data_IF_556395206342
#
_entry.id   IF_556395206342
#
_cell.length_a   1.000
_cell.length_b   1.000
_cell.length_c   1.000
_cell.angle_alpha   90.00
_cell.angle_beta   90.00
_cell.angle_gamma   90.00
#
_symmetry.space_group_name_H-M   'P 1'
#
loop_
_entity.id
_entity.type
_entity.pdbx_description
1 polymer ?
#
# COMPACT_ATOMS: atom_id res chain seq x y z
N UNK A 1 -17.51 6.67 -29.24
CA UNK A 1 -16.19 7.62 -28.36
C UNK A 1 -15.91 7.04 -27.24
N UNK A 2 -15.10 7.09 -25.96
CA UNK A 2 -14.44 6.62 -25.00
C UNK A 2 -15.96 7.72 -24.14
N UNK A 3 -16.88 7.52 -23.11
CA UNK A 3 -17.43 7.59 -22.18
C UNK A 3 -18.97 8.70 -23.16
N UNK A 4 -19.36 7.81 -23.82
CA UNK A 4 -20.19 8.89 -24.81
C UNK A 4 -21.91 8.59 -24.26
N UNK A 5 -22.24 7.92 -23.03
CA UNK A 5 -22.61 7.72 -22.14
C UNK A 5 -22.86 8.76 -20.73
N UNK A 6 -21.86 9.06 -20.50
CA UNK A 6 -21.54 9.41 -19.23
C UNK A 6 -22.07 10.91 -18.56
N UNK A 7 -22.74 10.30 -17.40
CA UNK A 7 -23.23 11.31 -16.35
C UNK A 7 -23.15 12.30 -16.12
N UNK A 8 -23.59 13.64 -15.65
CA UNK A 8 -23.15 14.52 -14.78
C UNK A 8 -22.02 15.56 -15.53
N UNK A 9 -21.85 15.32 -17.40
CA UNK A 9 -20.81 16.13 -17.89
C UNK A 9 -20.12 17.40 -17.83
N UNK A 10 -19.39 18.28 -17.26
CA UNK A 10 -18.93 19.21 -17.25
C UNK A 10 -17.71 19.14 -17.69
N UNK A 11 -17.23 20.67 -17.98
CA UNK A 11 -16.09 21.01 -18.27
C UNK A 11 -15.51 21.76 -17.89
N UNK A 12 -14.12 21.47 -17.41
CA UNK A 12 -12.86 22.31 -17.02
C UNK A 12 -11.65 22.89 -17.08
N UNK A 13 -11.06 24.08 -17.55
CA UNK A 13 -10.65 24.86 -18.29
C UNK A 13 -8.98 24.39 -17.43
N UNK A 14 -8.19 24.05 -17.45
CA UNK A 14 -6.33 23.92 -16.97
C UNK A 14 -5.70 23.74 -17.54
N UNK A 15 -4.44 24.85 -17.22
CA UNK A 15 -3.03 24.82 -18.16
C UNK A 15 -3.86 25.55 -19.86
N UNK A 16 -4.81 25.86 -19.61
CA UNK A 16 -5.27 26.41 -21.10
C UNK A 16 -5.77 25.86 -21.84
N UNK A 17 -6.18 24.42 -21.34
CA UNK A 17 -6.97 23.20 -21.91
C UNK A 17 -8.42 22.77 -21.42
N UNK A 18 -9.06 22.77 -22.25
CA UNK A 18 -10.40 22.46 -21.78
C UNK A 18 -10.60 20.94 -21.89
N UNK A 19 -10.91 20.14 -20.36
CA UNK A 19 -11.47 19.36 -20.56
C UNK A 19 -12.59 19.04 -19.97
N UNK A 20 -13.20 17.27 -20.61
CA UNK A 20 -14.30 17.02 -19.84
C UNK A 20 -14.65 16.37 -19.07
N UNK A 21 -15.24 16.27 -17.91
CA UNK A 21 -15.37 15.27 -16.27
C UNK A 21 -16.99 15.23 -16.46
N UNK A 22 -17.10 13.99 -15.23
CA UNK A 22 -18.38 13.58 -14.65
C UNK A 22 -18.27 14.50 -12.69
N UNK A 23 -19.03 15.81 -13.32
CA UNK A 23 -19.40 16.37 -11.82
C UNK A 23 -20.02 15.55 -10.84
N UNK A 24 -19.53 15.68 -9.03
CA UNK A 24 -19.95 15.57 -8.34
C UNK A 24 -21.07 16.39 -7.85
N UNK A 25 -20.15 17.85 -8.03
CA UNK A 25 -20.72 18.80 -7.19
C UNK A 25 -22.27 19.39 -8.09
N UNK A 26 -22.27 18.74 -9.23
CA UNK A 26 -23.49 19.23 -9.74
C UNK A 26 -24.88 17.83 -9.86
N UNK A 27 -24.63 17.29 -9.23
CA UNK A 27 -25.41 15.76 -9.04
C UNK A 27 -27.31 16.33 -8.87
N UNK A 28 -28.04 16.08 -9.01
CA UNK A 28 -29.07 16.01 -8.82
C UNK A 28 -29.73 15.55 -7.77
N UNK A 29 -29.84 16.19 -6.68
CA UNK A 29 -30.47 15.59 -5.36
C UNK A 29 -30.18 16.02 -4.50
N UNK A 30 -29.90 15.23 -3.36
CA UNK A 30 -28.98 15.50 -2.29
C UNK A 30 -27.50 15.95 -2.43
N UNK A 31 -26.80 17.04 -1.81
CA UNK A 31 -25.58 16.97 -1.34
C UNK A 31 -24.59 16.00 -1.02
N UNK A 32 -23.39 15.67 -1.74
CA UNK A 32 -22.48 14.34 -1.39
C UNK A 32 -21.64 14.51 -0.56
N UNK A 33 -21.20 15.89 -0.40
CA UNK A 33 -20.21 16.01 0.98
C UNK A 33 -20.06 15.47 2.26
N UNK A 34 -21.23 14.75 2.24
CA UNK A 34 -21.11 13.64 3.63
C UNK A 34 -20.18 12.70 3.37
N UNK A 35 -20.37 12.08 2.07
CA UNK A 35 -19.85 10.96 1.33
C UNK A 35 -17.91 10.89 1.78
N UNK A 36 -17.56 9.68 2.14
CA UNK A 36 -16.50 9.40 2.61
C UNK A 36 -15.62 9.61 0.94
N UNK A 37 -14.30 10.11 0.62
CA UNK A 37 -13.72 10.81 -0.36
C UNK A 37 -14.08 8.95 -1.47
N UNK A 38 -13.56 8.31 -0.69
CA UNK A 38 -12.89 7.22 -1.74
C UNK A 38 -14.33 6.89 -1.88
N UNK A 39 -15.57 6.81 -1.73
CA UNK A 39 -17.05 6.44 -1.95
C UNK A 39 -17.58 8.07 -2.89
N UNK A 40 -16.84 8.76 -3.18
CA UNK A 40 -16.97 10.10 -4.21
C UNK A 40 -16.40 9.62 -5.24
N UNK A 41 -15.52 8.84 -5.11
CA UNK A 41 -14.08 8.33 -6.56
C UNK A 41 -14.66 7.00 -6.72
N UNK A 42 -15.54 6.43 -6.54
CA UNK A 42 -16.30 5.32 -6.73
C UNK A 42 -17.19 5.84 -7.22
N UNK A 43 -18.36 7.09 -6.86
CA UNK A 43 -19.38 7.70 -8.04
C UNK A 43 -18.92 8.13 -8.62
N UNK A 44 -17.60 8.89 -9.27
CA UNK A 44 -17.14 9.59 -10.26
C UNK A 44 -16.81 8.47 -11.04
N UNK A 45 -16.20 7.30 -10.98
CA UNK A 45 -15.90 6.13 -11.24
C UNK A 45 -17.50 5.28 -12.64
N UNK A 46 -18.79 5.11 -11.31
CA UNK A 46 -19.92 4.65 -12.04
C UNK A 46 -20.80 5.61 -13.31
N UNK A 47 -20.05 7.23 -12.77
CA UNK A 47 -21.22 8.46 -13.71
C UNK A 47 -20.24 8.57 -15.27
N UNK A 48 -18.79 8.64 -14.49
CA UNK A 48 -18.03 8.65 -16.25
C UNK A 48 -18.10 6.93 -17.18
N UNK A 49 -18.34 6.41 -16.54
CA UNK A 49 -18.20 4.59 -16.93
C UNK A 49 -19.90 4.32 -17.41
N UNK A 50 -21.05 5.01 -17.04
CA UNK A 50 -22.53 4.60 -17.02
C UNK A 50 -22.31 4.50 -18.84
N UNK A 51 -23.29 2.90 -18.91
CA UNK A 51 -23.86 2.73 -20.50
C UNK A 51 -25.29 1.73 -20.75
N UNK A 52 -25.44 2.01 -19.16
CA UNK A 52 -27.32 1.68 -19.05
C UNK A 52 -27.20 0.04 -19.46
N UNK A 53 -25.80 -0.79 -19.61
CA UNK A 53 -25.86 -2.07 -19.20
C UNK A 53 -25.32 -2.46 -18.58
N UNK A 54 -24.00 -2.79 -18.69
CA UNK A 54 -22.80 -3.34 -16.94
C UNK A 54 -22.80 -2.12 -15.85
N UNK A 55 -23.10 -0.71 -16.43
CA UNK A 55 -23.26 0.09 -15.21
C UNK A 55 -24.56 0.77 -15.24
N UNK A 56 -25.66 1.39 -14.77
CA UNK A 56 -26.79 1.27 -14.66
C UNK A 56 -27.54 2.65 -13.19
N UNK A 57 -28.42 2.78 -13.77
CA UNK A 57 -29.00 3.62 -12.86
C UNK A 57 -28.63 3.23 -11.57
N UNK A 58 -29.01 2.64 -11.09
CA UNK A 58 -28.98 1.37 -9.48
C UNK A 58 -27.79 1.83 -8.94
N UNK A 59 -26.97 1.72 -10.10
CA UNK A 59 -25.06 1.75 -9.00
C UNK A 59 -25.00 3.61 -8.59
N UNK A 60 -25.57 4.42 -9.81
CA UNK A 60 -25.60 5.56 -9.51
C UNK A 60 -26.27 6.09 -8.06
N UNK A 61 -27.60 5.41 -8.29
CA UNK A 61 -28.13 6.13 -7.19
C UNK A 61 -28.07 4.81 -5.84
N UNK A 62 -27.39 4.18 -5.57
CA UNK A 62 -26.52 3.39 -4.60
C UNK A 62 -25.69 3.73 -4.01
N UNK A 63 -24.50 4.48 -4.70
CA UNK A 63 -23.63 5.40 -4.10
C UNK A 63 -23.97 6.65 -4.27
N UNK A 64 -25.00 7.45 -4.73
CA UNK A 64 -25.17 8.82 -4.32
C UNK A 64 -26.10 8.90 -3.06
N UNK A 65 -26.63 7.70 -2.21
CA UNK A 65 -27.20 7.65 -1.03
C UNK A 65 -26.90 6.56 -0.32
N UNK A 66 -25.17 6.62 -0.63
CA UNK A 66 -24.25 5.85 -0.01
C UNK A 66 -24.51 6.64 1.80
N UNK A 67 -24.97 5.32 2.72
CA UNK A 67 -24.82 5.56 4.17
C UNK A 67 -24.20 4.91 5.01
N UNK A 68 -24.00 5.01 6.21
CA UNK A 68 -22.87 4.27 7.46
C UNK A 68 -23.69 2.93 7.51
N UNK A 69 -24.87 2.35 7.17
CA UNK A 69 -25.44 1.44 7.78
C UNK A 69 -25.09 0.53 5.97
N UNK A 70 -24.52 -0.92 6.21
CA UNK A 70 -24.33 -1.72 5.34
C UNK A 70 -25.58 -1.63 4.05
N UNK A 71 -25.05 -2.02 3.01
CA UNK A 71 -26.56 -2.13 1.66
C UNK A 71 -25.59 -3.79 1.46
N UNK A 72 -26.40 -4.62 1.20
CA UNK A 72 -25.94 -5.78 0.67
C UNK A 72 -26.42 -5.73 -1.26
N UNK A 73 -25.26 -4.62 -1.48
CA UNK A 73 -25.52 -4.47 -3.10
C UNK A 73 -23.89 -4.44 -3.42
N UNK A 74 -24.26 -5.00 -4.96
CA UNK A 74 -22.54 -4.71 -5.48
C UNK A 74 -23.17 -3.33 -6.32
N UNK A 75 -21.54 -3.00 -6.76
CA UNK A 75 -21.13 -2.07 -7.27
C UNK A 75 -20.09 -2.64 -8.50
N UNK A 76 -20.11 -2.00 -10.12
CA UNK A 76 -18.97 -2.08 -10.52
C UNK A 76 -18.20 -0.83 -10.36
N UNK A 77 -16.87 -1.37 -10.32
CA UNK A 77 -15.74 -0.57 -10.98
C UNK A 77 -15.10 -0.75 -12.05
N UNK A 78 -14.43 0.06 -12.96
CA UNK A 78 -14.17 0.24 -13.92
C UNK A 78 -12.02 1.16 -13.39
N UNK A 79 -11.22 0.50 -13.13
CA UNK A 79 -9.79 0.47 -12.78
C UNK A 79 -9.21 1.68 -13.95
N UNK A 80 -8.90 3.16 -13.81
CA UNK A 80 -8.28 3.55 -14.70
C UNK A 80 -6.92 2.97 -15.60
N UNK A 81 -6.35 2.08 -14.78
CA UNK A 81 -4.95 1.62 -14.84
C UNK A 81 -5.05 0.06 -13.97
N UNK A 82 -3.95 -0.80 -14.71
CA UNK A 82 -3.69 -2.06 -14.14
C UNK A 82 -2.34 -2.21 -13.60
N UNK A 83 -1.82 -2.15 -12.79
CA UNK A 83 -0.15 -2.76 -12.13
C UNK A 83 0.16 -4.17 -11.69
N UNK A 84 0.91 -5.04 -12.32
CA UNK A 84 1.16 -6.05 -12.71
C UNK A 84 2.64 -6.35 -12.03
N UNK A 85 2.90 -7.64 -11.48
CA UNK A 85 4.26 -8.02 -10.92
C UNK A 85 4.72 -9.23 -11.51
N UNK A 86 5.95 -9.19 -11.79
CA UNK A 86 6.47 -10.80 -13.09
C UNK A 86 5.58 -12.13 -12.76
N UNK A 87 5.65 -11.93 -11.58
CA UNK A 87 5.00 -13.86 -11.38
C UNK A 87 3.81 -13.88 -11.74
N UNK A 88 2.63 -12.97 -11.58
CA UNK A 88 1.31 -12.88 -11.69
C UNK A 88 1.22 -12.41 -13.55
N UNK A 89 2.45 -11.48 -13.72
CA UNK A 89 1.92 -11.12 -15.04
C UNK A 89 2.53 -11.80 -16.22
N UNK A 90 3.45 -12.92 -16.26
CA UNK A 90 3.85 -13.89 -16.68
C UNK A 90 2.62 -14.60 -17.35
N UNK A 91 2.03 -15.06 -16.53
CA UNK A 91 0.27 -15.89 -16.27
C UNK A 91 0.00 -14.92 -17.35
N UNK A 92 -0.62 -13.97 -17.05
CA UNK A 92 -1.57 -12.88 -17.90
C UNK A 92 -0.94 -12.44 -19.40
N UNK A 93 0.41 -12.62 -19.67
CA UNK A 93 1.07 -12.69 -20.97
C UNK A 93 0.57 -13.58 -21.53
N UNK A 94 0.75 -15.07 -20.82
CA UNK A 94 0.60 -15.79 -21.90
C UNK A 94 -0.94 -15.99 -22.14
N UNK A 95 -1.85 -16.00 -21.22
CA UNK A 95 -3.35 -15.64 -21.11
C UNK A 95 -3.88 -15.07 -22.77
N UNK A 96 -3.30 -13.71 -22.57
CA UNK A 96 -3.41 -12.78 -23.67
C UNK A 96 -3.11 -13.49 -25.15
N UNK A 97 -1.76 -14.21 -24.89
CA UNK A 97 -1.30 -14.95 -26.46
C UNK A 97 -1.92 -16.11 -26.49
N UNK A 98 -2.99 -16.75 -25.64
CA UNK A 98 -3.71 -17.60 -25.73
C UNK A 98 -4.98 -17.33 -26.63
N UNK A 99 -5.51 -16.36 -25.88
CA UNK A 99 -6.53 -15.78 -26.45
C UNK A 99 -6.47 -14.79 -27.77
N UNK A 100 -5.60 -14.43 -28.56
CA UNK A 100 -4.88 -14.00 -29.38
C UNK A 100 -5.04 -15.18 -30.31
N UNK A 101 -4.50 -16.24 -30.18
CA UNK A 101 -3.94 -17.55 -30.90
C UNK A 101 -5.54 -18.22 -31.28
N UNK A 102 -6.30 -18.14 -30.37
CA UNK A 102 -7.89 -18.78 -30.55
C UNK A 102 -8.70 -18.07 -31.09
N UNK A 103 -8.60 -16.66 -30.79
CA UNK A 103 -9.60 -15.52 -31.78
C UNK A 103 -8.95 -15.00 -33.37
N UNK A 104 -7.96 -15.84 -33.94
CA UNK A 104 -7.23 -15.99 -35.09
C UNK A 104 -7.37 -17.28 -35.45
N UNK A 105 -7.09 -18.44 -34.24
CA UNK A 105 -8.44 -19.74 -35.31
C UNK A 105 -9.60 -19.97 -35.40
N UNK A 106 -10.22 -18.73 -35.29
CA UNK A 106 -12.19 -18.48 -35.59
C UNK A 106 -12.17 -18.05 -36.46
N UNK A 107 -10.82 -17.06 -37.62
CA UNK A 107 -10.82 -16.33 -38.50
C UNK A 107 -11.08 -15.23 -38.94
N UNK A 108 -10.27 -14.37 -37.11
CA UNK A 108 -10.56 -13.19 -36.55
C UNK A 108 -9.22 -12.20 -36.12
N UNK A 109 -9.02 -10.92 -36.48
CA UNK A 109 -8.42 -10.15 -36.42
C UNK A 109 -7.57 -10.13 -34.81
N UNK A 110 -6.71 -11.08 -34.34
CA UNK A 110 -5.79 -11.55 -33.33
C UNK A 110 -5.35 -9.83 -32.72
N UNK A 111 -4.90 -8.88 -33.83
CA UNK A 111 -4.79 -7.57 -32.93
C UNK A 111 -5.64 -6.65 -32.43
N UNK A 112 -6.95 -7.35 -32.70
CA UNK A 112 -8.08 -6.45 -31.44
C UNK A 112 -8.29 -7.26 -30.00
N UNK A 113 -7.37 -8.22 -29.96
CA UNK A 113 -7.39 -8.64 -28.63
C UNK A 113 -6.32 -7.99 -27.57
N UNK A 114 -6.29 -7.03 -26.93
CA UNK A 114 -5.53 -5.86 -26.41
C UNK A 114 -5.94 -5.30 -25.36
N UNK A 115 -5.01 -5.08 -24.13
CA UNK A 115 -5.25 -4.33 -23.11
C UNK A 115 -6.18 -3.13 -23.62
N UNK A 116 -7.13 -2.86 -23.18
CA UNK A 116 -8.04 -1.68 -23.11
C UNK A 116 -8.19 -0.64 -22.11
N UNK A 117 -7.17 -0.62 -20.84
CA UNK A 117 -6.87 0.02 -20.51
C UNK A 117 -4.94 -0.11 -19.91
N UNK A 118 -4.17 1.05 -19.61
CA UNK A 118 -2.60 0.90 -19.34
C UNK A 118 -2.62 -0.24 -18.23
N UNK A 119 -2.01 -1.05 -18.44
CA UNK A 119 -0.82 -1.84 -17.76
C UNK A 119 0.04 -1.59 -17.84
N UNK A 120 1.11 -1.74 -16.48
CA UNK A 120 2.29 -1.39 -16.32
C UNK A 120 2.64 -2.44 -15.24
N UNK A 121 3.71 -3.54 -15.86
CA UNK A 121 4.08 -4.58 -15.20
C UNK A 121 5.61 -4.42 -14.50
N UNK A 122 5.81 -4.61 -13.60
CA UNK A 122 7.30 -4.18 -12.61
C UNK A 122 8.02 -5.35 -12.21
N UNK A 123 9.12 -5.75 -12.72
CA UNK A 123 9.97 -7.10 -12.57
C UNK A 123 10.92 -6.50 -11.44
N UNK A 124 10.01 -6.82 -10.37
CA UNK A 124 10.60 -6.83 -8.76
C UNK A 124 10.58 -8.02 -8.24
N UNK A 125 10.09 -9.38 -8.26
CA UNK A 125 10.06 -10.34 -7.39
C UNK A 125 10.71 -11.43 -7.89
N UNK A 126 11.52 -11.33 -9.14
CA UNK A 126 12.88 -12.01 -9.47
C UNK A 126 14.20 -12.25 -9.05
N UNK A 127 14.79 -11.45 -7.90
CA UNK A 127 15.89 -10.45 -7.59
C UNK A 127 15.86 -11.41 -6.36
N UNK A 128 17.08 -12.36 -6.48
CA UNK A 128 17.24 -12.73 -5.13
C UNK A 128 18.64 -12.20 -4.38
N UNK A 129 18.90 -12.03 -3.36
CA UNK A 129 20.02 -11.92 -2.24
C UNK A 129 20.80 -13.15 -2.33
N UNK A 130 21.62 -13.32 -3.40
CA UNK A 130 22.59 -14.30 -3.23
C UNK A 130 24.05 -13.92 -2.65
N UNK A 131 24.21 -13.07 -2.88
CA UNK A 131 25.70 -11.90 -2.38
C UNK A 131 24.61 -10.74 -1.72
N UNK A 132 26.21 -10.70 -0.37
CA UNK A 132 25.62 -9.31 0.34
C UNK A 132 27.02 -8.79 1.03
N UNK A 133 26.26 -7.84 1.55
CA UNK A 133 27.72 -6.93 2.19
C UNK A 133 28.82 -6.77 1.91
N UNK A 134 28.98 -6.51 -0.04
CA UNK A 134 29.97 -6.00 -0.61
C UNK A 134 29.37 -4.74 -1.49
N UNK A 135 30.46 -4.36 -2.14
CA UNK A 135 29.97 -3.08 -3.81
C UNK A 135 29.87 -4.28 -4.60
N UNK A 136 30.18 -5.27 -4.76
CA UNK A 136 29.82 -5.72 -6.28
C UNK A 136 28.71 -6.85 -5.73
N UNK A 137 27.74 -6.93 -4.85
CA UNK A 137 26.68 -7.81 -4.52
C UNK A 137 25.90 -7.50 -5.24
N UNK A 138 25.29 -6.19 -5.95
CA UNK A 138 24.13 -5.94 -6.40
C UNK A 138 24.64 -6.19 -8.36
N UNK A 139 25.47 -5.60 -8.60
CA UNK A 139 25.76 -6.02 -9.86
C UNK A 139 25.98 -7.69 -10.41
N UNK A 140 26.63 -8.39 -8.83
CA UNK A 140 26.21 -9.91 -9.25
C UNK A 140 24.79 -10.54 -9.10
N UNK A 141 23.97 -9.77 -8.16
CA UNK A 141 22.76 -10.23 -7.99
C UNK A 141 21.43 -10.03 -9.18
N UNK A 142 21.97 -8.85 -9.70
CA UNK A 142 21.22 -8.41 -10.67
C UNK A 142 21.52 -8.85 -12.58
N UNK A 143 23.20 -10.00 -12.39
CA UNK A 143 23.56 -10.80 -13.34
C UNK A 143 23.27 -12.14 -13.15
N UNK A 144 22.93 -12.47 -11.90
CA UNK A 144 21.86 -14.19 -11.80
C UNK A 144 20.80 -13.96 -12.22
N UNK A 145 20.16 -12.95 -11.97
CA UNK A 145 18.92 -12.90 -12.03
C UNK A 145 18.49 -12.74 -13.41
N UNK A 146 19.29 -12.24 -14.52
CA UNK A 146 19.21 -12.30 -15.84
C UNK A 146 19.42 -13.45 -16.41
N UNK A 147 20.12 -14.21 -15.66
CA UNK A 147 20.53 -15.66 -16.00
C UNK A 147 19.55 -16.75 -16.07
N UNK A 148 18.83 -16.61 -14.63
CA UNK A 148 18.02 -17.26 -14.36
C UNK A 148 16.96 -17.16 -15.17
N UNK A 149 16.19 -15.82 -15.27
CA UNK A 149 14.99 -15.24 -15.42
C UNK A 149 14.86 -15.05 -17.13
N UNK A 150 15.88 -15.79 -18.02
CA UNK A 150 15.93 -14.89 -19.42
C UNK A 150 14.57 -15.32 -20.03
N UNK A 151 13.92 -16.34 -20.19
CA UNK A 151 12.77 -16.79 -21.09
C UNK A 151 11.34 -16.09 -20.61
N UNK A 152 11.31 -15.95 -19.56
CA UNK A 152 10.34 -15.17 -18.66
C UNK A 152 10.35 -13.43 -19.49
N UNK A 153 11.54 -12.81 -19.64
CA UNK A 153 12.42 -11.76 -19.59
C UNK A 153 12.00 -11.29 -21.54
N UNK A 154 12.46 -12.28 -22.20
CA UNK A 154 11.94 -12.53 -23.72
C UNK A 154 10.63 -12.46 -23.52
N UNK A 155 9.45 -13.01 -23.27
CA UNK A 155 8.09 -13.24 -23.11
C UNK A 155 8.05 -11.73 -23.05
N UNK A 156 8.08 -11.21 -21.96
CA UNK A 156 7.75 -9.67 -21.30
C UNK A 156 8.40 -8.83 -22.52
N UNK A 157 9.21 -8.65 -23.00
CA UNK A 157 9.65 -7.98 -23.80
C UNK A 157 8.85 -8.32 -25.13
N UNK A 158 8.83 -9.23 -25.45
CA UNK A 158 7.49 -9.47 -26.54
C UNK A 158 6.38 -8.93 -26.33
N UNK A 159 5.57 -8.99 -25.14
CA UNK A 159 4.31 -8.81 -25.14
C UNK A 159 4.64 -7.49 -24.95
N UNK A 160 5.33 -6.12 -24.17
CA UNK A 160 5.62 -4.61 -24.54
C UNK A 160 5.81 -4.30 -26.01
N UNK A 161 6.25 -4.76 -26.75
CA UNK A 161 6.39 -4.76 -28.30
C UNK A 161 5.01 -4.89 -29.09
N UNK A 162 4.11 -6.11 -28.80
CA UNK A 162 3.54 -6.91 -29.07
C UNK A 162 1.55 -6.08 -28.78
N UNK A 163 1.50 -5.58 -27.76
CA UNK A 163 0.68 -4.89 -26.98
C UNK A 163 -0.04 -3.77 -26.74
N UNK A 164 -0.71 -3.10 -26.86
CA UNK A 164 -0.50 -1.58 -26.67
C UNK A 164 -1.29 -1.76 -25.69
N UNK A 165 -0.78 -0.24 -24.21
CA UNK A 165 -1.23 0.51 -23.61
C UNK A 165 -0.08 -1.05 -22.11
N UNK A 166 0.78 -1.85 -22.63
CA UNK A 166 1.60 -2.17 -22.09
C UNK A 166 2.92 -1.86 -21.55
N UNK A 167 2.94 -1.57 -20.70
CA UNK A 167 4.72 -1.31 -20.10
C UNK A 167 5.24 -1.83 -19.64
N UNK A 168 6.55 -2.25 -19.59
CA UNK A 168 7.20 -3.24 -18.74
C UNK A 168 8.73 -2.41 -17.85
N UNK A 169 8.34 -2.01 -16.48
CA UNK A 169 10.03 -1.99 -15.72
C UNK A 169 10.46 -2.70 -15.96
N UNK A 170 11.71 -2.58 -16.57
CA UNK A 170 13.15 -3.32 -16.31
C UNK A 170 13.02 -4.19 -14.67
N UNK A 171 14.15 -5.03 -14.45
CA UNK A 171 14.76 -5.23 -13.07
C UNK A 171 15.62 -4.33 -12.77
N UNK A 172 15.78 -4.03 -11.32
CA UNK A 172 17.01 -3.49 -10.70
C UNK A 172 16.35 -1.70 -10.61
N UNK A 173 15.07 -1.23 -11.06
CA UNK A 173 14.51 -0.48 -10.96
C UNK A 173 13.48 0.43 -10.08
N UNK A 174 13.55 -0.43 -8.85
CA UNK A 174 12.58 -0.33 -8.05
C UNK A 174 11.46 -1.81 -7.42
N UNK A 175 11.02 -1.01 -6.56
CA UNK A 175 10.05 -2.67 -6.26
C UNK A 175 8.34 -1.93 -6.86
N UNK A 176 7.87 -2.80 -7.24
CA UNK A 176 6.32 -2.09 -8.08
C UNK A 176 5.59 -1.17 -7.47
N UNK A 177 5.24 -1.14 -5.71
CA UNK A 177 4.46 0.00 -5.39
C UNK A 177 4.81 1.30 -5.23
N UNK A 178 6.44 0.87 -5.01
CA UNK A 178 7.32 2.12 -4.93
C UNK A 178 7.52 2.55 -5.63
N UNK A 179 7.77 2.31 -6.57
CA UNK A 179 7.55 2.71 -8.41
C UNK A 179 5.99 3.44 -8.61
N UNK A 180 5.61 2.44 -8.39
CA UNK A 180 4.20 3.06 -8.44
C UNK A 180 3.72 4.33 -7.85
N UNK A 181 4.35 4.80 -6.50
CA UNK A 181 4.42 6.02 -5.96
C UNK A 181 4.63 7.27 -6.54
N UNK A 182 6.08 6.54 -6.92
CA UNK A 182 7.09 7.51 -7.28
C UNK A 182 7.23 8.16 -8.77
N UNK A 183 6.65 7.41 -9.79
CA UNK A 183 6.04 7.13 -11.14
C UNK A 183 5.11 7.15 -11.89
N UNK A 184 4.29 5.84 -11.84
CA UNK A 184 3.41 5.70 -12.44
C UNK A 184 2.12 6.33 -11.67
N UNK A 185 2.08 6.87 -10.70
CA UNK A 185 0.58 7.38 -10.31
C UNK A 185 0.80 8.59 -10.70
N UNK A 186 -0.33 9.04 -11.08
CA UNK A 186 -0.62 10.11 -11.86
C UNK A 186 -1.87 11.00 -10.53
N UNK A 187 -2.66 10.55 -9.93
CA UNK A 187 -3.36 11.64 -9.06
C UNK A 187 -4.62 11.84 -9.79
N UNK A 188 -4.32 12.07 -10.90
CA UNK A 188 -5.48 12.61 -11.92
C UNK A 188 -5.16 12.36 -13.42
N UNK A 189 -5.88 11.14 -13.52
CA UNK A 189 -5.78 10.98 -15.31
C UNK A 189 -6.46 11.81 -16.00
N UNK A 190 -5.51 11.31 -17.19
CA UNK A 190 -6.00 12.57 -18.49
C UNK A 190 -6.14 11.26 -19.52
N UNK A 191 -6.86 11.06 -19.95
CA UNK A 191 -7.26 10.52 -20.92
C UNK A 191 -8.20 10.88 -22.36
N UNK A 192 -8.12 10.71 -23.48
CA UNK A 192 -9.24 11.20 -25.07
C UNK A 192 -10.26 12.48 -24.47
N UNK A 193 -9.58 13.53 -23.41
CA UNK A 193 -9.27 14.97 -23.21
C UNK A 193 -10.39 14.83 -22.07
N UNK A 194 -10.78 13.72 -21.36
CA UNK A 194 -11.80 13.40 -19.83
C UNK A 194 -10.37 13.79 -18.71
N UNK A 195 -10.88 13.93 -17.76
CA UNK A 195 -10.04 14.12 -16.35
C UNK A 195 -10.91 13.07 -15.53
N UNK A 196 -10.32 12.37 -14.58
CA UNK A 196 -10.98 11.62 -13.88
C UNK A 196 -9.91 11.16 -12.86
N UNK A 197 -10.07 10.98 -10.94
CA UNK A 197 -9.35 10.57 -10.48
C UNK A 197 -8.27 8.72 -10.87
N UNK A 198 -7.16 9.24 -10.81
CA UNK A 198 -6.75 7.84 -10.92
C UNK A 198 -7.06 6.70 -10.21
N UNK A 199 -7.22 5.34 -10.89
CA UNK A 199 -7.63 4.10 -9.92
C UNK A 199 -7.07 2.87 -10.35
N UNK A 200 -6.59 2.16 -9.55
CA UNK A 200 -6.14 1.18 -10.22
C UNK A 200 -6.24 -0.28 -9.38
N UNK A 201 -6.23 -1.47 -10.02
CA UNK A 201 -5.95 -3.01 -9.62
C UNK A 201 -4.70 -3.20 -9.51
N UNK A 202 -4.26 -3.91 -8.61
CA UNK A 202 -2.68 -4.55 -9.13
C UNK A 202 -3.05 -6.28 -8.40
N UNK A 203 -2.35 -7.39 -9.47
CA UNK A 203 -2.29 -8.56 -8.81
C UNK A 203 -0.76 -8.45 -7.83
N UNK A 204 -0.77 -7.69 -7.29
CA UNK A 204 -0.15 -7.59 -5.47
C UNK A 204 -1.17 -7.17 -4.19
N UNK A 205 -0.95 -7.60 -3.42
CA UNK A 205 -1.82 -7.13 -2.74
C UNK A 205 -1.60 -5.84 -1.62
N UNK A 206 -0.13 -5.50 -2.27
CA UNK A 206 -0.03 -4.09 -1.51
C UNK A 206 0.50 -2.75 -2.43
N UNK A 207 -0.59 -2.96 -3.40
CA UNK A 207 -1.14 -2.20 -4.44
C UNK A 207 -1.71 -1.00 -3.44
N UNK A 208 -2.43 -1.71 -2.19
CA UNK A 208 -3.01 0.01 -1.64
C UNK A 208 -2.15 1.18 -0.81
N UNK A 209 -0.90 0.80 -1.31
CA UNK A 209 0.91 1.71 -0.83
C UNK A 209 -0.26 3.17 -1.31
N UNK A 210 -0.42 2.93 -2.81
CA UNK A 210 -0.35 4.59 -3.70
C UNK A 210 -1.71 5.39 -2.72
N UNK A 211 -2.59 4.80 -1.77
CA UNK A 211 -3.80 5.04 -1.40
C UNK A 211 -2.88 6.24 -0.59
N UNK A 212 -1.73 6.23 -0.55
CA UNK A 212 -1.21 7.42 0.44
C UNK A 212 -1.17 9.22 -0.31
N UNK A 213 -1.52 9.09 -1.51
CA UNK A 213 -2.01 10.11 -1.92
C UNK A 213 -2.96 10.13 -3.24
N UNK A 214 -3.95 9.56 -2.70
CA UNK A 214 -5.44 9.99 -3.03
C UNK A 214 -5.87 9.04 -4.45
N UNK A 215 -5.06 7.89 -4.84
CA UNK A 215 -5.27 7.11 -5.55
C UNK A 215 -6.02 6.09 -5.12
N UNK A 216 -7.49 5.59 -5.53
CA UNK A 216 -7.96 4.07 -5.02
C UNK A 216 -7.33 2.84 -5.45
N UNK A 217 -6.34 2.03 -4.94
CA UNK A 217 -6.47 1.23 -5.65
C UNK A 217 -6.12 -0.16 -4.43
N UNK A 218 -6.57 -1.69 -5.08
CA UNK A 218 -6.23 -2.59 -4.37
C UNK A 218 -5.58 -3.92 -5.05
N UNK A 219 -5.51 -4.97 -4.00
CA UNK A 219 -4.83 -6.09 -4.94
C UNK A 219 -5.84 -7.09 -5.19
N UNK A 220 -5.43 -7.73 -6.24
CA UNK A 220 -6.81 -8.46 -6.78
C UNK A 220 -6.37 -9.92 -7.46
N UNK A 221 -6.98 -10.84 -7.63
CA UNK A 221 -6.47 -11.89 -8.46
C UNK A 221 -6.15 -11.74 -10.13
N UNK A 222 -4.97 -12.73 -10.28
CA UNK A 222 -4.83 -12.56 -12.05
C UNK A 222 -6.29 -12.18 -12.86
N UNK A 223 -7.12 -12.98 -12.73
CA UNK A 223 -8.35 -12.97 -13.20
C UNK A 223 -9.01 -12.01 -13.54
N UNK A 224 -9.42 -11.34 -12.35
CA UNK A 224 -9.99 -9.76 -12.32
C UNK A 224 -9.24 -8.60 -12.80
N UNK A 225 -8.03 -9.14 -12.59
CA UNK A 225 -6.98 -8.10 -13.16
C UNK A 225 -6.78 -8.42 -14.85
N UNK A 226 -7.16 -9.73 -15.47
CA UNK A 226 -6.85 -9.92 -16.98
C UNK A 226 -8.49 -9.38 -17.57
N UNK A 227 -9.24 -9.43 -16.89
CA UNK A 227 -11.18 -9.49 -17.04
C UNK A 227 -11.03 -7.80 -17.19
N UNK A 228 -10.83 -6.68 -16.39
CA UNK A 228 -10.71 -5.64 -16.27
C UNK A 228 -9.46 -5.39 -17.52
N UNK A 229 -8.57 -5.82 -17.62
CA UNK A 229 -7.49 -5.78 -18.77
C UNK A 229 -8.40 -5.52 -20.05
N UNK A 230 -9.10 -6.35 -20.02
CA UNK A 230 -10.04 -6.21 -21.53
C UNK A 230 -11.24 -5.86 -21.34
N UNK A 231 -11.45 -4.51 -20.31
CA UNK A 231 -12.75 -3.79 -20.16
C UNK A 231 -13.78 -4.19 -19.31
N UNK A 232 -13.84 -5.34 -18.99
CA UNK A 232 -14.68 -5.80 -17.82
C UNK A 232 -15.02 -5.08 -16.41
N UNK A 233 -15.80 -4.60 -16.53
CA UNK A 233 -16.34 -4.02 -15.06
C UNK A 233 -16.11 -4.71 -13.67
N UNK A 234 -15.31 -4.68 -12.50
CA UNK A 234 -15.07 -5.43 -11.52
C UNK A 234 -16.56 -5.30 -10.72
N UNK A 235 -17.01 -6.57 -10.15
CA UNK A 235 -18.37 -6.24 -9.10
C UNK A 235 -17.46 -6.47 -7.76
N UNK A 236 -17.62 -5.61 -6.56
CA UNK A 236 -17.79 -6.32 -5.64
C UNK A 236 -18.72 -5.46 -4.71
N UNK A 237 -19.10 -5.92 -3.63
CA UNK A 237 -19.84 -5.67 -2.40
C UNK A 237 -19.66 -3.87 -1.93
N UNK A 238 -20.87 -3.15 -2.21
CA UNK A 238 -20.73 -1.97 -1.54
C UNK A 238 -20.06 -1.52 -0.31
N UNK A 239 -18.89 -0.87 -0.33
CA UNK A 239 -18.13 -0.80 0.83
C UNK A 239 -18.90 -0.31 1.84
N UNK A 240 -18.46 -0.88 3.31
CA UNK A 240 -18.77 0.24 4.57
C UNK A 240 -17.63 0.86 4.43
N UNK A 241 -17.31 1.87 5.56
CA UNK A 241 -16.25 2.90 5.44
C UNK A 241 -15.80 3.11 6.68
N UNK A 242 -14.57 2.88 7.38
CA UNK A 242 -14.34 2.70 8.82
C UNK A 242 -13.43 3.93 8.69
N UNK A 243 -13.63 5.33 9.52
CA UNK A 243 -13.02 6.83 9.80
C UNK A 243 -11.88 6.17 10.79
N UNK A 244 -10.82 6.13 10.27
CA UNK A 244 -9.64 6.17 11.60
C UNK A 244 -9.35 7.74 11.29
N UNK A 245 -9.47 7.95 12.83
CA UNK A 245 -8.99 10.04 12.84
C UNK A 245 -7.56 9.45 13.40
N UNK A 246 -6.91 10.37 13.48
CA UNK A 246 -5.36 10.57 13.53
C UNK A 246 -5.26 11.46 14.33
N UNK A 247 -4.24 12.03 15.67
CA UNK A 247 -4.52 13.13 16.48
C UNK A 247 -2.79 12.67 16.72
N UNK A 248 -2.59 14.03 16.74
CA UNK A 248 -0.99 14.58 17.90
C UNK A 248 -0.08 14.06 16.92
N UNK A 249 0.95 13.74 17.00
CA UNK A 249 2.70 14.05 16.26
C UNK A 249 3.36 12.18 16.54
N UNK A 250 4.14 11.80 16.04
CA UNK A 250 4.50 10.96 15.57
C UNK A 250 6.21 11.28 17.13
N UNK A 251 5.83 10.79 18.11
CA UNK A 251 7.35 10.99 19.30
C UNK A 251 8.22 11.06 18.81
N UNK A 252 9.50 11.90 19.29
CA UNK A 252 10.54 11.70 18.76
C UNK A 252 11.32 9.92 19.57
N UNK A 253 12.13 9.44 18.20
CA UNK A 253 12.73 7.94 18.34
C UNK A 253 11.55 6.83 18.01
N UNK A 254 10.23 7.21 17.78
CA UNK A 254 9.56 6.65 17.25
C UNK A 254 9.59 6.98 15.50
N UNK A 255 8.71 5.25 14.89
CA UNK A 255 9.43 5.05 13.33
C UNK A 255 7.64 5.31 12.41
N UNK A 256 7.67 5.52 11.51
CA UNK A 256 6.79 4.83 10.50
C UNK A 256 6.12 3.50 10.70
N UNK A 257 7.45 2.41 11.01
CA UNK A 257 7.19 1.27 11.21
C UNK A 257 6.31 1.06 12.65
N UNK A 258 6.99 2.12 13.73
CA UNK A 258 6.21 2.13 15.39
C UNK A 258 4.88 2.05 15.15
N UNK A 259 4.38 3.32 13.97
CA UNK A 259 3.07 4.20 13.76
C UNK A 259 2.23 2.67 13.43
N UNK A 260 2.98 2.48 11.77
CA UNK A 260 1.70 1.49 11.00
C UNK A 260 1.67 0.31 11.75
N UNK A 261 2.63 -0.67 12.94
CA UNK A 261 2.53 -1.65 13.55
C UNK A 261 1.45 -1.64 14.78
N UNK A 262 1.20 -0.54 15.28
CA UNK A 262 0.39 0.00 16.05
C UNK A 262 -1.24 0.36 15.27
N UNK A 263 -1.04 1.03 14.22
CA UNK A 263 -2.29 0.79 13.63
C UNK A 263 -2.92 -0.36 13.55
N UNK A 264 -2.49 -1.31 13.07
CA UNK A 264 -2.27 -2.56 12.20
C UNK A 264 -2.97 -3.40 13.55
N UNK A 265 -2.94 -2.75 14.83
CA UNK A 265 -3.25 -4.00 15.57
C UNK A 265 -4.75 -3.52 16.29
N UNK A 266 -4.86 -1.64 16.16
CA UNK A 266 -6.12 -1.49 16.36
C UNK A 266 -7.41 -1.66 15.00
N UNK A 267 -6.90 -1.59 13.64
CA UNK A 267 -7.40 -2.17 13.11
C UNK A 267 -8.20 -3.82 12.90
N UNK A 268 -6.94 -4.35 13.19
CA UNK A 268 -7.52 -6.08 13.47
C UNK A 268 -8.24 -5.87 14.25
N UNK A 269 -8.58 -5.45 16.18
CA UNK A 269 -9.18 -5.31 16.76
C UNK A 269 -10.31 -4.97 16.46
N UNK A 270 -10.74 -4.07 15.38
CA UNK A 270 -11.70 -3.24 15.23
C UNK A 270 -12.46 -3.94 14.19
N UNK A 271 -11.82 -4.85 13.50
CA UNK A 271 -12.52 -6.43 12.42
C UNK A 271 -12.94 -5.15 11.20
N UNK A 272 -11.87 -4.94 10.20
CA UNK A 272 -11.94 -4.32 8.93
C UNK A 272 -11.90 -4.59 7.72
N UNK A 273 -11.94 -6.14 8.02
CA UNK A 273 -12.30 -7.32 6.91
C UNK A 273 -13.23 -6.99 5.74
N UNK A 274 -12.78 -6.96 4.44
CA UNK A 274 -13.58 -6.16 3.30
C UNK A 274 -14.46 -5.25 3.06
N UNK A 275 -13.45 -3.83 4.09
CA UNK A 275 -14.13 -2.77 4.31
C UNK A 275 -13.01 -1.77 4.10
N UNK A 276 -13.66 -0.76 3.63
CA UNK A 276 -12.55 0.48 3.33
C UNK A 276 -12.10 1.34 4.71
N UNK A 277 -10.89 1.97 4.66
CA UNK A 277 -10.57 2.36 6.02
C UNK A 277 -10.28 3.93 4.76
N UNK A 278 -10.96 5.08 5.88
CA UNK A 278 -10.41 6.61 4.87
C UNK A 278 -9.60 7.11 6.00
N UNK A 279 -8.58 7.64 6.24
CA UNK A 279 -7.97 8.65 7.36
C UNK A 279 -8.10 9.94 7.32
N UNK A 280 -8.45 10.29 8.42
CA UNK A 280 -8.74 11.96 8.84
C UNK A 280 -8.58 12.58 9.98
N UNK A 281 -8.39 13.65 10.72
CA UNK A 281 -8.09 14.18 11.48
C UNK A 281 -7.12 15.00 11.15
N UNK A 282 -6.51 15.85 12.35
CA UNK A 282 -5.54 17.09 12.37
C UNK A 282 -3.46 16.58 12.43
N UNK A 283 -3.81 14.84 12.83
CA UNK A 283 -2.31 14.39 12.84
C UNK A 283 -2.07 14.23 11.23
N UNK A 284 -3.24 14.21 10.25
CA UNK A 284 -2.42 14.18 8.80
C UNK A 284 -1.91 15.41 8.20
N UNK A 285 -1.96 16.57 9.14
CA UNK A 285 -1.13 17.83 8.76
C UNK A 285 -0.05 17.21 9.13
N UNK A 286 0.59 16.13 9.70
CA UNK A 286 2.09 16.35 10.64
C UNK A 286 2.50 14.98 9.75
N UNK A 287 1.97 13.90 8.97
CA UNK A 287 2.13 12.98 8.38
C UNK A 287 2.85 13.33 7.36
N UNK A 288 4.41 12.76 6.68
CA UNK A 288 4.42 12.73 5.12
C UNK A 288 3.50 12.20 4.39
N UNK A 289 4.34 11.65 3.42
CA UNK A 289 3.60 10.85 2.04
C UNK A 289 4.17 9.82 2.43
N UNK A 290 5.07 9.37 2.71
CA UNK A 290 5.76 8.53 2.99
C UNK A 290 5.24 7.57 4.29
N UNK A 291 4.78 8.29 5.30
CA UNK A 291 4.15 8.17 6.76
C UNK A 291 2.54 7.40 6.18
N UNK A 292 1.81 7.72 5.05
CA UNK A 292 0.67 7.43 4.96
C UNK A 292 0.99 6.43 4.07
N UNK A 293 1.98 6.54 3.44
CA UNK A 293 1.69 5.33 2.04
C UNK A 293 2.25 3.49 3.00
N UNK A 294 3.41 3.90 4.01
CA UNK A 294 3.17 3.16 4.91
C UNK A 294 1.93 2.43 5.44
N UNK A 295 1.43 3.47 5.77
CA UNK A 295 -0.21 2.57 6.63
C UNK A 295 -0.85 1.95 5.63
N UNK A 296 -1.18 2.78 4.04
CA UNK A 296 -1.76 2.28 3.21
C UNK A 296 -0.87 0.66 2.38
N UNK A 297 0.04 0.86 2.87
CA UNK A 297 0.84 -0.32 2.41
C UNK A 297 0.64 -1.69 3.44
N UNK A 298 0.14 -1.83 4.23
CA UNK A 298 0.15 -2.76 5.01
C UNK A 298 -1.56 -2.97 5.11
N UNK A 299 -2.66 -2.51 4.40
CA UNK A 299 -4.17 -2.56 3.97
C UNK A 299 -4.31 -4.36 4.34
N UNK A 300 -3.28 -5.30 3.64
CA UNK A 300 -3.42 -6.86 3.62
C UNK A 300 -3.41 -7.04 4.72
N UNK A 301 -2.12 -6.54 5.78
CA UNK A 301 -2.04 -6.95 7.22
C UNK A 301 -3.57 -6.44 8.44
N UNK A 302 -3.76 -5.88 7.88
CA UNK A 302 -5.39 -5.27 8.71
C UNK A 302 -6.58 -5.96 8.31
N UNK A 303 -6.38 -6.15 6.97
CA UNK A 303 -7.85 -7.26 6.51
C UNK A 303 -8.64 -6.31 5.42
N UNK A 304 -8.22 -4.84 5.19
CA UNK A 304 -9.05 -4.16 4.97
C UNK A 304 -8.74 -3.57 3.04
N UNK A 305 -9.86 -3.37 2.42
CA UNK A 305 -9.53 -3.55 0.91
C UNK A 305 -8.53 -2.49 0.20
N UNK A 306 -8.91 -1.29 1.28
CA UNK A 306 -8.43 0.42 0.84
C UNK A 306 -8.69 0.79 1.89
N UNK A 307 -7.05 1.36 2.16
CA UNK A 307 -6.67 2.60 3.34
C UNK A 307 -6.34 3.83 3.03
N UNK A 308 -7.30 4.37 2.56
CA UNK A 308 -7.50 5.93 1.81
C UNK A 308 -7.24 6.94 2.49
N UNK A 309 -6.27 7.89 1.99
CA UNK A 309 -6.05 9.55 2.22
C UNK A 309 -6.18 10.51 1.12
N UNK A 310 -7.47 11.06 1.53
CA UNK A 310 -7.71 12.20 0.55
C UNK A 310 -6.44 12.87 0.48
N UNK A 311 -6.47 13.62 -0.89
CA UNK A 311 -5.57 14.79 -1.56
C UNK A 311 -5.19 15.91 -1.02
N UNK A 312 -4.56 16.38 -0.70
CA UNK A 312 -4.45 17.81 -0.16
C UNK A 312 -3.00 18.05 -0.71
N UNK A 313 -2.38 19.19 0.33
CA UNK A 313 -1.50 20.04 0.23
C UNK A 313 0.00 18.56 0.15
N UNK A 314 0.59 17.80 0.71
CA UNK A 314 1.46 17.51 1.07
C UNK A 314 1.45 16.49 -0.08
N UNK A 315 0.21 15.92 -0.47
CA UNK A 315 0.29 14.90 -1.83
C UNK A 315 0.89 16.19 -2.90
N UNK A 316 0.50 17.01 -2.92
CA UNK A 316 0.66 18.03 -4.06
C UNK A 316 2.65 18.36 -4.13
N UNK A 317 3.28 18.42 -2.81
CA UNK A 317 4.33 18.74 -2.31
C UNK A 317 5.11 17.39 -2.28
N UNK A 318 4.89 16.39 -1.99
CA UNK A 318 5.24 14.45 -2.79
C UNK A 318 5.35 14.39 -4.18
N UNK A 319 3.86 15.14 -5.09
CA UNK A 319 4.00 15.00 -6.43
C UNK A 319 5.44 15.86 -7.00
N UNK A 320 5.83 17.40 -6.23
CA UNK A 320 6.51 18.16 -6.78
C UNK A 320 8.10 17.64 -6.37
N UNK A 321 8.50 16.85 -5.27
CA UNK A 321 10.05 16.15 -4.54
C UNK A 321 10.06 15.39 -5.81
N UNK A 322 8.76 14.42 -6.07
CA UNK A 322 9.35 13.29 -7.08
C UNK A 322 9.53 13.52 -8.02
N UNK A 323 9.51 14.63 -8.90
CA UNK A 323 9.35 15.45 -10.37
C UNK A 323 8.45 15.14 -11.11
N UNK A 324 7.38 14.99 -10.28
CA UNK A 324 5.71 15.34 -11.38
C UNK A 324 6.19 16.79 -12.31
N UNK A 325 5.50 16.83 -13.14
CA UNK A 325 5.39 18.12 -13.87
C UNK A 325 4.73 19.41 -13.08
N UNK A 326 4.83 20.45 -13.14
CA UNK A 326 4.15 21.54 -12.35
C UNK A 326 2.91 21.43 -13.66
N UNK A 327 2.55 20.97 -14.34
CA UNK A 327 0.93 20.99 -15.35
C UNK A 327 0.74 19.81 -14.71
N UNK A 328 1.15 18.41 -14.49
CA UNK A 328 0.45 17.69 -13.62
C UNK A 328 -0.10 18.26 -12.18
N UNK A 329 0.96 18.68 -11.32
CA UNK A 329 0.37 18.92 -10.43
C UNK A 329 -0.69 20.15 -10.55
N UNK A 330 -0.78 21.36 -11.17
CA UNK A 330 -1.73 22.33 -11.49
C UNK A 330 -3.53 21.21 -11.51
N UNK A 331 -3.37 20.07 -12.74
CA UNK A 331 -4.62 19.28 -13.02
C UNK A 331 -4.77 18.76 -11.41
N UNK A 332 -4.27 17.90 -10.85
CA UNK A 332 -4.54 17.16 -9.84
C UNK A 332 -5.22 18.24 -8.61
N UNK A 333 -4.67 19.69 -8.22
CA UNK A 333 -4.97 20.74 -7.59
C UNK A 333 -6.44 21.19 -8.30
N UNK A 334 -6.17 21.76 -9.14
CA UNK A 334 -7.70 21.88 -9.95
C UNK A 334 -8.88 21.06 -10.14
N UNK A 335 -8.29 20.04 -10.34
CA UNK A 335 -10.21 19.10 -10.49
C UNK A 335 -10.23 18.81 -9.03
N UNK A 336 -9.27 18.24 -7.93
CA UNK A 336 -9.76 17.60 -6.70
C UNK A 336 -10.85 18.96 -5.80
N UNK A 337 -9.91 20.39 -6.01
CA UNK A 337 -10.84 21.22 -5.36
C UNK A 337 -12.13 21.30 -6.05
N UNK A 338 -12.17 21.30 -7.72
CA UNK A 338 -13.95 21.45 -8.46
C UNK A 338 -14.89 20.38 -8.12
N UNK A 339 -14.35 19.13 -8.00
CA UNK A 339 -14.63 18.05 -7.91
C UNK A 339 -14.98 17.33 -6.44
N UNK A 340 -15.06 17.96 -5.73
CA UNK A 340 -15.45 17.61 -4.07
C UNK A 340 -14.19 16.88 -3.78
N UNK A 341 -13.21 16.89 -3.95
CA UNK A 341 -11.90 15.73 -3.77
C UNK A 341 -10.63 15.95 -2.79
N UNK A 342 -11.05 17.34 -2.54
CA UNK A 342 -9.62 17.98 -1.73
C UNK A 342 -10.08 18.01 -0.42
N UNK A 343 -8.95 17.75 0.44
CA UNK A 343 -9.23 17.76 1.88
C UNK A 343 -8.86 18.90 2.01
N UNK A 344 -9.71 19.88 3.18
CA UNK A 344 -9.84 20.91 3.95
C UNK A 344 -9.53 20.83 5.55
N UNK A 345 -9.93 19.69 5.91
CA UNK A 345 -9.47 19.44 7.07
C UNK A 345 -11.01 19.43 8.26
N UNK A 346 -12.14 20.04 7.35
CA UNK A 346 -13.41 20.43 8.19
C UNK A 346 -14.32 19.53 7.47
N UNK A 347 -14.16 18.37 6.81
CA UNK A 347 -15.37 17.53 6.03
C UNK A 347 -15.41 16.98 7.04
N UNK A 348 -17.41 17.22 6.97
CA UNK A 348 -18.34 16.47 8.03
C UNK A 348 -18.78 15.25 7.42
N UNK A 349 -17.66 14.18 7.21
CA UNK A 349 -17.93 13.16 6.15
C UNK A 349 -18.73 11.99 7.49
N UNK A 350 -19.52 11.22 6.68
CA UNK A 350 -20.17 9.86 7.57
C UNK A 350 -19.62 8.85 7.46
N UNK A 351 -19.00 8.12 8.80
CA UNK A 351 -18.18 7.39 8.52
C UNK A 351 -19.48 5.95 9.14
N UNK A 352 -19.26 4.77 8.84
CA UNK A 352 -19.78 3.59 9.18
C UNK A 352 -19.68 3.44 10.70
N UNK A 353 -18.21 3.47 11.21
CA UNK A 353 -17.57 3.56 12.17
C UNK A 353 -16.45 4.39 12.56
N UNK A 354 -15.87 5.17 13.72
CA UNK A 354 -14.88 5.63 14.03
C UNK A 354 -14.12 5.10 14.61
N UNK A 355 -12.52 4.80 14.23
CA UNK A 355 -11.74 4.44 15.14
C UNK A 355 -10.61 5.55 15.27
N UNK A 356 -9.98 5.81 16.77
CA UNK A 356 -9.51 7.56 17.33
C UNK A 356 -8.35 6.56 17.86
N UNK A 357 -6.73 7.16 17.35
CA UNK A 357 -5.68 6.97 17.51
C UNK A 357 -4.63 8.21 17.67
N UNK A 358 -4.29 8.43 18.55
CA UNK A 358 -3.55 9.43 18.95
C UNK A 358 -1.78 9.47 19.05
N UNK A 359 -1.57 9.52 17.91
CA UNK A 359 0.09 8.75 17.92
C UNK A 359 0.87 9.41 18.62
N UNK A 360 0.71 10.09 19.33
CA UNK A 360 1.86 10.68 20.69
C UNK A 360 1.57 9.94 21.51
N UNK A 361 0.83 8.60 21.76
CA UNK A 361 1.26 7.19 22.52
C UNK A 361 2.18 6.16 21.42
N UNK A 362 2.79 6.35 20.82
CA UNK A 362 3.57 5.45 20.27
C UNK A 362 4.76 5.25 21.15
N UNK A 363 5.09 4.12 21.14
CA UNK A 363 6.16 3.75 21.56
C UNK A 363 7.22 2.66 20.48
N UNK A 364 8.62 3.13 20.55
CA UNK A 364 9.39 2.39 19.53
C UNK A 364 8.99 0.49 19.57
N UNK A 365 8.71 0.18 18.84
CA UNK A 365 7.99 -1.93 19.03
C UNK A 365 8.79 -2.31 17.52
N UNK A 366 8.90 -3.66 17.96
CA UNK A 366 8.94 -4.98 17.04
C UNK A 366 8.03 -5.32 16.75
N UNK A 367 7.15 -6.48 15.56
CA UNK A 367 6.42 -7.30 15.43
C UNK A 367 6.54 -8.60 15.51
N UNK A 368 6.24 -9.47 16.00
CA UNK A 368 6.64 -11.06 15.89
C UNK A 368 6.57 -12.18 17.19
N UNK A 369 6.92 -13.31 17.11
CA UNK A 369 8.06 -14.13 16.28
C UNK A 369 7.53 -14.46 14.73
N UNK A 370 5.62 -14.72 14.55
CA UNK A 370 4.94 -14.95 13.72
C UNK A 370 3.99 -14.18 13.41
N UNK A 371 3.86 -13.09 13.02
CA UNK A 371 2.76 -12.32 12.80
C UNK A 371 2.89 -10.95 12.78
N UNK A 372 2.53 -9.89 12.17
CA UNK A 372 2.88 -8.73 12.22
C UNK A 372 1.49 -8.18 13.31
N UNK A 373 1.06 -8.62 13.54
CA UNK A 373 0.05 -7.90 14.30
C UNK A 373 0.52 -8.01 15.94
N UNK A 374 1.66 -9.11 16.08
CA UNK A 374 2.46 -9.44 17.38
C UNK A 374 2.94 -8.37 17.61
N UNK A 375 2.74 -6.88 18.37
CA UNK A 375 3.21 -5.98 19.28
C UNK A 375 4.00 -6.40 20.09
N UNK A 376 5.37 -5.77 20.05
CA UNK A 376 6.61 -6.06 21.23
C UNK A 376 6.82 -4.70 21.52
N UNK A 377 6.86 -4.34 22.69
CA UNK A 377 7.67 -2.58 23.12
C UNK A 377 8.76 -3.25 22.56
N UNK A 378 9.72 -2.48 22.39
CA UNK A 378 11.12 -2.54 22.08
C UNK A 378 11.78 -2.51 23.44
N UNK A 379 11.56 -2.01 24.97
CA UNK A 379 11.64 -1.61 25.98
C UNK A 379 11.66 -3.22 26.34
N UNK A 380 10.37 -4.03 26.33
CA UNK A 380 10.29 -5.27 26.54
C UNK A 380 10.99 -6.52 26.11
N UNK A 381 11.43 -6.43 24.50
CA UNK A 381 11.82 -7.53 24.03
C UNK A 381 12.97 -8.57 24.32
N UNK A 382 13.82 -7.98 25.00
CA UNK A 382 14.63 -9.43 25.87
C UNK A 382 13.96 -9.99 26.87
N UNK A 383 13.31 -9.65 27.75
CA UNK A 383 12.17 -10.38 28.53
C UNK A 383 10.74 -11.11 27.91
N UNK A 384 10.72 -10.74 26.62
CA UNK A 384 9.46 -11.43 25.76
C UNK A 384 10.22 -12.35 24.75
N UNK A 385 11.25 -11.93 24.54
CA UNK A 385 12.30 -13.27 23.71
C UNK A 385 12.34 -14.17 24.64
N UNK A 386 12.87 -14.73 25.84
CA UNK A 386 12.85 -14.86 26.68
C UNK A 386 11.81 -15.98 27.02
N UNK A 387 10.66 -15.30 27.67
CA UNK A 387 9.64 -16.17 27.46
C UNK A 387 8.88 -16.72 26.21
N UNK A 388 9.23 -16.36 25.39
CA UNK A 388 9.14 -16.83 23.99
C UNK A 388 10.13 -17.90 23.52
N UNK A 389 10.75 -18.00 24.02
CA UNK A 389 12.01 -19.38 23.66
C UNK A 389 11.57 -20.09 24.76
N UNK A 390 11.26 -20.14 26.13
CA UNK A 390 10.49 -21.27 27.09
C UNK A 390 9.22 -21.23 26.74
N UNK A 391 8.50 -20.92 26.25
CA UNK A 391 7.00 -21.34 25.70
C UNK A 391 6.90 -22.03 24.53
N UNK A 392 7.23 -21.87 23.54
CA UNK A 392 7.60 -22.56 22.00
C UNK A 392 8.48 -23.56 22.08
N UNK A 393 9.40 -23.35 22.74
CA UNK A 393 10.80 -24.32 22.33
C UNK A 393 11.40 -25.16 23.38
N UNK A 394 10.88 -25.04 24.95
CA UNK A 394 11.29 -25.35 25.73
C UNK A 394 12.17 -25.02 26.16
N UNK A 395 12.93 -24.03 26.23
CA UNK A 395 14.45 -23.10 26.64
C UNK A 395 14.39 -22.64 27.46
N UNK A 396 15.20 -22.38 28.19
CA UNK A 396 14.97 -21.61 29.27
C UNK A 396 16.52 -20.59 29.10
N UNK A 397 16.17 -18.77 28.64
CA UNK A 397 16.76 -18.06 28.30
C UNK A 397 18.38 -17.95 29.54
N UNK A 398 19.05 -17.86 29.26
CA UNK A 398 20.25 -17.68 30.20
C UNK A 398 21.13 -16.24 30.13
N UNK A 399 20.94 -15.23 30.80
CA UNK A 399 21.49 -14.28 30.58
C UNK A 399 22.97 -14.50 30.56
N UNK A 400 23.60 -13.52 30.15
CA UNK A 400 25.06 -13.72 30.10
C UNK A 400 25.71 -13.75 31.31
N UNK A 401 25.49 -12.74 32.36
CA UNK A 401 25.90 -12.60 33.67
C UNK A 401 25.67 -14.39 34.58
N UNK A 402 25.27 -15.20 34.16
CA UNK A 402 24.86 -16.50 34.54
C UNK A 402 25.34 -17.56 33.65
N UNK A 403 25.76 -17.04 32.45
CA UNK A 403 26.75 -18.00 31.59
C UNK A 403 27.84 -18.31 32.80
N UNK A 404 28.67 -19.43 32.68
CA UNK A 404 30.04 -19.73 32.74
C UNK A 404 31.33 -19.05 31.85
N UNK A 405 30.98 -19.00 30.68
CA UNK A 405 31.60 -18.71 29.74
C UNK A 405 31.79 -16.96 30.22
N UNK A 406 31.03 -16.01 30.61
CA UNK A 406 31.21 -14.83 30.86
C UNK A 406 31.98 -14.39 32.25
N UNK A 407 32.19 -15.49 32.87
CA UNK A 407 33.12 -15.37 34.32
C UNK A 407 34.35 -15.98 33.27
N UNK A 408 35.26 -15.67 32.16
CA UNK A 408 36.54 -15.95 32.19
C UNK A 408 37.39 -17.48 32.50
N UNK A 409 35.99 -18.57 33.08
CA UNK A 409 37.30 -19.73 33.55
C UNK A 409 38.44 -19.92 32.87
N UNK A 410 38.14 -19.65 31.98
CA UNK A 410 39.82 -20.01 30.61
C UNK A 410 40.74 -19.26 30.80
N UNK A 411 40.63 -18.10 31.64
CA UNK A 411 41.47 -17.19 31.48
C UNK A 411 42.43 -16.47 32.86
N UNK A 412 42.34 -17.52 34.01
CA UNK A 412 43.03 -17.45 34.85
C UNK A 412 43.26 -18.64 36.01
N UNK A 413 44.35 -18.98 36.33
CA UNK A 413 45.32 -19.98 37.01
C UNK A 413 44.87 -19.85 38.36
N UNK A 414 43.97 -19.18 38.91
CA UNK A 414 43.78 -19.57 40.58
C UNK A 414 42.87 -20.58 41.29
N UNK A 415 43.03 -21.45 41.54
CA UNK A 415 42.24 -22.50 41.73
C UNK A 415 40.87 -22.25 43.18
N UNK A 416 40.83 -21.26 43.18
CA UNK A 416 39.60 -20.82 43.68
C UNK A 416 38.24 -20.89 43.53
N UNK A 417 37.52 -21.82 44.40
CA UNK A 417 35.99 -22.63 43.94
C UNK A 417 35.27 -21.04 44.27
N UNK A 418 34.43 -20.88 42.87
CA UNK A 418 33.69 -19.90 43.47
C UNK A 418 32.24 -20.38 43.55
N UNK A 419 31.51 -19.55 44.63
CA UNK A 419 29.78 -19.65 44.56
C UNK A 419 29.05 -18.45 44.37
N UNK A 420 27.63 -18.85 43.46
CA UNK A 420 27.09 -17.60 43.31
C UNK A 420 26.23 -17.29 44.58
N UNK A 421 26.67 -16.43 44.71
CA UNK A 421 26.35 -15.59 46.16
C UNK A 421 26.41 -14.19 46.44
N UNK A 422 26.07 -13.05 46.94
CA UNK A 422 26.21 -11.87 47.74
C UNK A 422 27.54 -12.26 48.30
N UNK A 423 28.67 -11.32 48.00
CA UNK A 423 29.77 -11.28 48.41
C UNK A 423 29.87 -10.63 50.02
N UNK A 424 29.89 -11.50 51.25
CA UNK A 424 29.88 -10.20 52.31
C UNK A 424 30.96 -9.15 52.36
N UNK A 425 30.45 -7.62 52.58
CA UNK A 425 31.08 -6.68 52.60
C UNK A 425 32.24 -6.53 53.70
N UNK A 426 32.12 -7.48 54.99
CA UNK A 426 33.06 -7.42 55.74
C UNK A 426 33.89 -8.50 56.04
N UNK A 427 35.36 -9.10 56.50
CA UNK A 427 35.72 -9.85 56.73
C UNK A 427 36.94 -10.04 56.91
N UNK A 428 37.93 -10.05 58.24
CA UNK A 428 39.17 -9.84 58.01
C UNK A 428 40.72 -10.94 57.22
N UNK A 429 40.66 -10.23 56.12
CA UNK A 429 41.60 -10.93 55.15
C UNK A 429 42.90 -10.75 56.48
N UNK A 430 43.60 -12.50 56.02
CA UNK A 430 44.47 -12.95 57.25
C UNK A 430 45.42 -12.56 56.14
N UNK A 431 46.29 -11.65 55.76
CA UNK A 431 47.72 -11.87 55.02
C UNK A 431 48.26 -10.54 55.47
N UNK A 432 49.51 -10.46 56.17
CA UNK A 432 50.19 -9.45 56.44
C UNK A 432 51.71 -9.47 55.40
N UNK A 433 51.67 -7.99 54.48
CA UNK A 433 52.82 -8.57 53.41
C UNK A 433 54.27 -8.72 54.58
N UNK A 434 55.18 -9.62 54.90
CA UNK A 434 56.52 -8.92 55.24
C UNK A 434 57.21 -7.99 53.82
N UNK A 435 58.17 -6.91 54.51
CA UNK A 435 58.76 -6.07 53.24
C UNK A 435 60.32 -7.00 53.28
N UNK A 436 60.35 -7.68 52.61
CA UNK A 436 62.37 -7.99 52.50
C UNK A 436 63.01 -6.42 52.19
N UNK A 437 64.03 -6.70 53.49
CA UNK A 437 65.43 -5.25 53.48
C UNK A 437 66.13 -5.22 52.67
#
# INVERSE_FOLDING_TARGET
>A
MAYSTARAVETIEVNGHSYRYSSLKNLPGEAIEHLPFSIRILLENVLRNYDGFSITDDHIQTLTHWSPNPVDKDIPFKPARILMQDFTGVPAVVDMASLRAEYVRHGKNGQKINPAIPVDLVIDHSVQVDYFGTNYSYSKNVELEYERNKERYELLKWAQKGLKNFTVVPPGMGICHQVNLEYLAQGITIRDGWLFPDTLVGTDSHTPMVNGIGVVGWGVGGIEAEAAMLGQPIFFTCPEVIGLKLAGTIPAGCTATDMVLSITKVLREKGVVGKFVEVFGDGLDNLTVTDRATIANMSPEFGCTVTYFPIDNRTLEYMHVTNRSPEQIKIVEEYSKENLLWRTGNEKIAYSSVVEFDLSTLEPTVSGPKRPQDKIPVKELGYKFSELLEKEHNRKYQSPLQRSESAWLADGGSGTEFTFGKTPVEGAAPHEIIAES
#
